data_IF_445342766167
#
_entry.id   IF_445342766167
#
_cell.length_a   1.000
_cell.length_b   1.000
_cell.length_c   1.000
_cell.angle_alpha   90.00
_cell.angle_beta   90.00
_cell.angle_gamma   90.00
#
_symmetry.space_group_name_H-M   'P 1'
#
loop_
_entity.id
_entity.type
_entity.pdbx_description
1 polymer ?
#
# COMPACT_ATOMS: atom_id res chain seq x y z
N UNK A 1 3.38 -20.35 4.74
CA UNK A 1 4.60 -20.34 4.32
C UNK A 1 5.60 -20.38 4.72
N UNK A 2 6.98 -21.33 5.15
CA UNK A 2 7.84 -21.80 6.05
C UNK A 2 9.41 -21.28 5.49
N UNK A 3 9.87 -20.04 5.33
CA UNK A 3 11.52 -19.51 4.67
C UNK A 3 12.55 -20.25 5.10
N UNK A 4 12.79 -21.09 6.63
CA UNK A 4 13.51 -21.60 7.21
C UNK A 4 15.07 -20.76 7.23
N UNK A 5 14.86 -19.15 7.16
CA UNK A 5 15.69 -18.13 6.89
C UNK A 5 16.06 -17.98 8.21
N UNK A 6 17.12 -17.69 8.98
CA UNK A 6 17.90 -16.67 10.04
C UNK A 6 19.14 -16.02 9.39
N UNK A 7 18.52 -14.72 10.62
CA UNK A 7 19.24 -13.46 10.08
C UNK A 7 20.74 -13.51 11.67
N UNK A 8 21.70 -13.96 10.47
CA UNK A 8 23.13 -14.37 11.19
C UNK A 8 23.28 -12.81 12.17
N UNK A 9 22.84 -11.80 11.53
CA UNK A 9 23.30 -10.22 12.85
C UNK A 9 22.92 -10.20 14.56
N UNK A 10 21.33 -11.28 14.15
CA UNK A 10 20.64 -11.02 15.52
C UNK A 10 20.32 -12.59 15.81
N UNK A 11 20.55 -13.79 15.32
CA UNK A 11 19.75 -14.90 15.50
C UNK A 11 18.22 -14.44 15.03
N UNK A 12 17.42 -14.07 14.84
CA UNK A 12 15.89 -13.91 14.49
C UNK A 12 15.89 -14.78 13.70
N UNK A 13 14.77 -15.58 13.56
CA UNK A 13 14.21 -16.02 12.02
C UNK A 13 13.43 -15.28 11.68
N UNK A 14 13.25 -15.38 10.30
CA UNK A 14 11.99 -14.93 9.48
C UNK A 14 10.88 -15.42 9.80
N UNK A 15 10.01 -15.07 10.24
CA UNK A 15 9.01 -16.07 11.06
C UNK A 15 8.03 -16.62 10.08
N UNK A 16 7.54 -17.98 9.80
CA UNK A 16 6.57 -18.91 9.07
C UNK A 16 5.82 -17.75 9.51
N UNK A 17 4.57 -18.28 8.49
CA UNK A 17 3.11 -17.94 8.55
C UNK A 17 2.58 -18.85 8.69
N UNK A 18 1.27 -19.08 9.21
CA UNK A 18 1.22 -20.82 9.53
C UNK A 18 0.03 -20.70 9.09
N UNK A 19 -0.96 -22.24 8.53
CA UNK A 19 -2.38 -21.71 7.77
C UNK A 19 -3.38 -21.34 8.44
N UNK A 20 -4.21 -20.63 7.47
CA UNK A 20 -4.87 -19.92 8.45
C UNK A 20 -5.10 -18.90 9.31
N UNK A 21 -3.67 -18.15 9.39
CA UNK A 21 -3.44 -17.15 10.10
C UNK A 21 -4.03 -15.47 9.07
N UNK A 22 -4.74 -14.66 9.45
CA UNK A 22 -5.05 -13.89 9.15
C UNK A 22 -4.66 -12.50 9.48
N UNK A 23 -5.22 -11.33 8.46
CA UNK A 23 -4.28 -9.69 8.54
C UNK A 23 -4.83 -9.61 10.09
N UNK A 24 -3.98 -8.58 10.73
CA UNK A 24 -4.89 -8.05 12.12
C UNK A 24 -3.96 -6.27 11.92
N UNK A 25 -4.79 -5.85 12.34
CA UNK A 25 -4.08 -4.32 12.56
C UNK A 25 -2.66 -3.98 13.17
N UNK A 26 -1.81 -3.67 12.80
CA UNK A 26 0.04 -3.75 13.11
C UNK A 26 0.14 -2.24 14.02
N UNK A 27 0.46 -2.32 15.14
CA UNK A 27 0.89 -1.62 16.01
C UNK A 27 1.98 -1.65 16.66
N UNK A 28 3.06 -1.03 15.99
CA UNK A 28 4.61 -1.43 16.65
C UNK A 28 5.27 -0.30 16.95
N UNK A 29 5.03 0.45 18.22
CA UNK A 29 6.06 1.91 18.49
C UNK A 29 7.36 1.70 18.27
N UNK A 30 8.12 0.96 18.59
CA UNK A 30 9.16 0.58 18.74
C UNK A 30 9.77 0.48 16.78
N UNK A 31 9.30 0.15 15.97
CA UNK A 31 9.61 0.39 14.36
C UNK A 31 8.68 1.45 13.53
N UNK A 32 8.10 2.44 14.73
CA UNK A 32 7.61 3.85 14.35
C UNK A 32 6.33 3.29 13.09
N UNK A 33 5.78 1.87 13.40
CA UNK A 33 4.58 1.73 12.56
C UNK A 33 3.03 1.35 13.54
N UNK A 34 2.37 2.00 12.43
CA UNK A 34 0.83 2.17 12.63
C UNK A 34 -0.03 2.41 11.74
N UNK A 35 -0.73 1.15 10.99
CA UNK A 35 -1.22 0.68 10.33
C UNK A 35 -2.74 -0.11 10.42
N UNK A 36 -3.50 0.45 9.64
CA UNK A 36 -4.88 -0.47 9.83
C UNK A 36 -5.73 -0.66 9.23
N UNK A 37 -6.53 -2.14 9.00
CA UNK A 37 -6.89 -2.53 7.45
C UNK A 37 -8.40 -1.81 7.18
N UNK A 38 -8.47 -0.93 8.12
CA UNK A 38 -9.67 -0.09 7.48
C UNK A 38 -8.99 1.19 6.56
N UNK A 39 -7.54 1.17 7.18
CA UNK A 39 -7.18 2.68 6.23
C UNK A 39 -6.75 1.93 5.00
N UNK A 40 -5.99 0.49 4.65
CA UNK A 40 -5.93 0.21 3.35
C UNK A 40 -7.05 -0.74 2.75
N UNK A 41 -8.48 -0.59 3.18
CA UNK A 41 -9.79 -0.99 2.48
C UNK A 41 -9.93 0.26 2.11
N UNK A 42 -9.87 1.37 2.82
CA UNK A 42 -10.48 2.72 2.21
C UNK A 42 -9.81 3.23 1.18
N UNK A 43 -7.98 3.15 1.42
CA UNK A 43 -7.25 3.36 0.01
C UNK A 43 -7.08 2.70 -1.43
N UNK A 44 -8.17 1.43 -0.49
CA UNK A 44 -7.69 0.32 -1.88
C UNK A 44 -9.36 0.64 -2.78
N UNK A 45 -10.31 1.47 -1.95
CA UNK A 45 -11.20 1.79 -2.74
C UNK A 45 -11.11 3.12 -3.36
N UNK A 46 -10.67 3.69 -2.72
CA UNK A 46 -10.50 5.38 -3.39
C UNK A 46 -9.48 4.89 -5.14
N UNK A 47 -8.98 4.13 -5.10
CA UNK A 47 -7.84 3.67 -6.03
C UNK A 47 -9.39 3.05 -7.14
N UNK A 48 -9.88 2.36 -6.46
CA UNK A 48 -11.00 1.64 -7.17
C UNK A 48 -11.68 2.83 -8.46
N UNK A 49 -12.25 3.48 -6.86
CA UNK A 49 -12.56 4.45 -7.98
C UNK A 49 -12.44 5.98 -9.14
N UNK A 50 -11.02 5.82 -8.58
CA UNK A 50 -10.07 6.42 -10.11
C UNK A 50 -10.48 5.87 -11.15
N UNK A 51 -10.03 4.16 -10.89
CA UNK A 51 -10.50 3.92 -12.23
C UNK A 51 -11.08 4.07 -13.06
N UNK A 52 -12.72 3.65 -12.24
CA UNK A 52 -13.81 3.30 -12.31
C UNK A 52 -14.57 4.64 -12.75
N UNK A 53 -13.96 5.70 -12.56
CA UNK A 53 -14.19 7.60 -12.85
C UNK A 53 -13.01 7.56 -14.43
N UNK A 54 -12.07 7.62 -14.15
CA UNK A 54 -11.42 7.52 -15.65
C UNK A 54 -10.63 8.51 -14.88
N UNK A 55 -10.17 9.04 -14.31
CA UNK A 55 -9.16 10.08 -13.71
C UNK A 55 -8.75 9.98 -11.90
N UNK A 56 -7.53 10.37 -11.51
CA UNK A 56 -6.67 10.48 -10.24
C UNK A 56 -6.88 11.86 -9.75
N UNK A 57 -7.15 11.83 -8.58
CA UNK A 57 -7.41 13.16 -7.87
C UNK A 57 -5.67 13.66 -7.32
N UNK A 58 -5.37 14.54 -8.05
CA UNK A 58 -4.27 15.48 -7.66
C UNK A 58 -4.27 16.61 -6.15
N UNK A 59 -3.27 16.86 -5.52
CA UNK A 59 -3.11 17.60 -4.51
C UNK A 59 -3.91 18.56 -4.03
N UNK A 60 -4.36 19.40 -5.31
CA UNK A 60 -4.58 20.80 -5.47
C UNK A 60 -6.68 20.27 -5.98
N UNK A 61 -6.55 18.95 -6.00
CA UNK A 61 -8.37 18.54 -6.45
C UNK A 61 -8.14 19.10 -8.27
N UNK A 62 -7.10 18.61 -8.61
CA UNK A 62 -6.98 18.56 -10.14
C UNK A 62 -7.09 17.33 -10.31
N UNK A 63 -8.02 16.77 -11.72
CA UNK A 63 -8.20 15.74 -12.40
C UNK A 63 -6.94 15.19 -13.05
N UNK A 64 -6.31 14.07 -12.80
CA UNK A 64 -5.42 13.40 -13.97
C UNK A 64 -6.33 12.55 -14.45
N UNK A 65 -6.09 12.57 -15.99
CA UNK A 65 -6.72 11.65 -16.54
C UNK A 65 -6.62 10.43 -16.69
N UNK A 66 -6.64 9.07 -16.53
CA UNK A 66 -6.26 7.51 -16.54
C UNK A 66 -6.47 6.91 -18.20
N UNK A 67 -7.60 7.41 -18.72
CA UNK A 67 -7.80 6.58 -19.94
C UNK A 67 -6.95 7.17 -20.79
N UNK A 68 -5.63 7.27 -20.79
CA UNK A 68 -4.62 7.44 -22.18
C UNK A 68 -3.61 6.98 -21.98
N UNK A 69 -2.26 6.44 -22.65
CA UNK A 69 -1.19 5.44 -22.99
C UNK A 69 -0.55 5.74 -21.14
N UNK A 70 -0.55 7.11 -20.46
CA UNK A 70 0.39 6.99 -19.07
C UNK A 70 -0.31 6.92 -17.74
N UNK A 71 -1.81 6.85 -18.17
CA UNK A 71 -2.33 6.26 -17.05
C UNK A 71 -2.07 5.08 -16.20
N UNK A 72 -1.22 3.88 -16.67
CA UNK A 72 -0.82 3.14 -15.70
C UNK A 72 0.16 3.57 -15.15
N UNK A 73 0.90 4.34 -15.71
CA UNK A 73 2.39 5.42 -14.75
C UNK A 73 2.13 5.74 -13.59
N UNK A 74 0.97 6.63 -13.84
CA UNK A 74 -0.08 7.47 -13.15
C UNK A 74 -0.65 6.16 -11.78
N UNK A 75 -1.33 5.21 -12.06
CA UNK A 75 -1.79 4.03 -11.61
C UNK A 75 -0.49 3.34 -10.57
N UNK A 76 0.65 3.05 -11.32
CA UNK A 76 1.24 2.16 -10.78
C UNK A 76 2.24 3.21 -9.76
N UNK A 77 2.43 4.86 -9.62
CA UNK A 77 3.02 5.80 -8.84
C UNK A 77 1.77 5.22 -7.18
N UNK A 78 0.63 5.02 -7.43
CA UNK A 78 -0.47 5.66 -6.39
C UNK A 78 -0.39 4.49 -6.03
N UNK A 79 -0.31 2.90 -6.66
CA UNK A 79 -0.80 1.90 -6.27
C UNK A 79 0.51 1.48 -5.19
N UNK A 80 1.86 1.80 -5.48
CA UNK A 80 3.19 1.26 -4.87
C UNK A 80 3.16 2.66 -3.57
N UNK A 81 2.38 3.67 -3.93
CA UNK A 81 2.50 4.79 -3.64
C UNK A 81 4.09 5.43 -3.53
N UNK A 82 4.80 6.35 -4.52
CA UNK A 82 5.98 6.76 -4.26
C UNK A 82 5.98 8.28 -4.42
N UNK A 83 7.16 9.32 -3.93
CA UNK A 83 7.39 10.61 -4.27
C UNK A 83 6.71 11.04 -5.39
N UNK A 84 6.08 10.34 -6.35
CA UNK A 84 5.46 10.76 -8.02
C UNK A 84 3.89 10.74 -7.83
N UNK A 85 3.68 9.79 -6.56
CA UNK A 85 2.04 9.76 -6.40
C UNK A 85 1.20 11.77 -5.99
N UNK A 86 0.28 11.62 -7.17
CA UNK A 86 -0.50 12.65 -7.18
C UNK A 86 -0.98 13.76 -5.87
N UNK A 87 -1.37 12.13 -5.10
CA UNK A 87 -1.85 12.75 -3.85
C UNK A 87 -2.00 11.63 -2.34
N UNK A 88 -0.69 11.65 -2.22
CA UNK A 88 -0.02 10.47 -1.19
C UNK A 88 -1.51 10.26 -0.01
N UNK A 89 -1.61 11.51 0.27
CA UNK A 89 -2.61 11.60 1.67
C UNK A 89 -3.85 10.89 1.13
N UNK A 90 -4.35 11.13 -0.13
CA UNK A 90 -5.54 10.65 -0.70
C UNK A 90 -5.61 9.05 -0.96
N UNK A 91 -4.82 8.68 -1.58
CA UNK A 91 -4.46 7.30 -2.34
C UNK A 91 -4.11 6.17 -1.40
N UNK A 92 -2.92 6.97 -0.10
CA UNK A 92 -2.06 6.30 0.68
C UNK A 92 -1.11 5.29 -0.01
N UNK A 93 -0.78 4.22 1.11
CA UNK A 93 0.45 3.48 0.73
C UNK A 93 0.08 1.68 0.61
N UNK A 94 -1.15 1.28 -0.04
CA UNK A 94 -1.46 -0.10 -0.38
C UNK A 94 -0.60 -1.18 -0.16
N UNK A 95 0.41 -0.70 -1.65
CA UNK A 95 1.48 -1.83 -1.39
C UNK A 95 2.56 -2.25 -0.09
N UNK A 96 2.72 -1.16 0.11
CA UNK A 96 3.84 -0.99 0.90
C UNK A 96 3.43 -1.77 2.55
N UNK A 97 2.13 -1.03 2.56
CA UNK A 97 1.67 -1.30 3.81
C UNK A 97 0.52 -2.95 4.00
N UNK A 98 0.89 -3.63 2.77
CA UNK A 98 0.10 -4.73 2.64
C UNK A 98 1.59 -5.91 2.57
N UNK A 99 3.01 -5.48 2.38
CA UNK A 99 4.15 -5.97 2.93
C UNK A 99 4.41 -6.05 4.14
N UNK A 100 3.92 -5.17 4.86
CA UNK A 100 4.45 -4.49 6.76
C UNK A 100 3.43 -5.75 7.01
#
# INVERSE_FOLDING_TARGET
YYPKILRSANNRTHPARYRNMVLSDVVRPDDDVNITLADMELQLRRIVEAIDTGFALGANGERIPLDNPKGIDVLGNIVESCLLTPNETYYGDVHNSGHI
#
